data_IF_718325555360
#
_entry.id   IF_718325555360
#
_cell.length_a   1.000
_cell.length_b   1.000
_cell.length_c   1.000
_cell.angle_alpha   90.00
_cell.angle_beta   90.00
_cell.angle_gamma   90.00
#
_symmetry.space_group_name_H-M   'P 1'
#
loop_
_entity.id
_entity.type
_entity.pdbx_description
1 polymer ?
#
# COMPACT_ATOMS: atom_id res chain seq x y z
N UNK A 1 12.14 13.98 10.90
CA UNK A 1 13.45 14.02 10.66
C UNK A 1 15.22 14.70 11.46
N UNK A 2 15.73 13.97 11.85
CA UNK A 2 16.99 13.93 12.27
C UNK A 2 17.85 15.23 11.73
N UNK A 3 18.18 16.24 12.48
CA UNK A 3 19.69 17.13 11.52
C UNK A 3 20.60 16.48 11.71
N UNK A 4 21.36 16.11 10.69
CA UNK A 4 22.68 15.82 10.52
C UNK A 4 23.54 16.81 11.01
N UNK A 5 24.89 16.44 11.69
CA UNK A 5 26.09 16.89 12.04
C UNK A 5 27.17 16.10 11.77
N UNK A 6 28.16 17.40 11.98
CA UNK A 6 29.86 16.77 11.37
C UNK A 6 30.18 15.41 11.70
N UNK A 7 30.71 14.60 11.01
CA UNK A 7 31.00 13.19 11.51
C UNK A 7 29.90 12.11 12.13
N UNK A 8 29.02 12.81 11.70
CA UNK A 8 27.92 11.74 12.04
C UNK A 8 27.79 10.30 11.25
N UNK A 9 27.84 8.85 11.95
CA UNK A 9 28.11 7.78 11.65
C UNK A 9 26.65 7.45 11.52
N UNK A 10 25.73 6.79 10.25
CA UNK A 10 24.41 6.53 10.26
C UNK A 10 24.93 4.87 9.91
N UNK A 11 24.06 3.87 10.57
CA UNK A 11 23.81 2.26 10.23
C UNK A 11 22.81 2.22 9.87
N UNK A 12 22.76 1.90 8.23
CA UNK A 12 21.24 1.13 7.73
C UNK A 12 20.95 -0.34 7.95
N UNK A 13 21.64 -0.57 8.32
CA UNK A 13 21.67 -2.11 7.65
C UNK A 13 22.10 -3.56 8.96
N UNK A 14 22.38 -2.71 10.07
CA UNK A 14 22.72 -3.61 11.67
C UNK A 14 21.63 -4.22 11.80
N UNK A 15 21.75 -5.28 12.49
CA UNK A 15 21.38 -6.30 12.76
C UNK A 15 19.57 -6.22 13.82
N UNK A 16 20.17 -5.01 14.74
CA UNK A 16 19.01 -4.68 15.59
C UNK A 16 18.28 -3.44 14.77
N UNK A 17 18.02 -2.98 14.10
CA UNK A 17 17.74 -2.09 12.88
C UNK A 17 16.89 -2.79 12.10
N UNK A 18 17.22 -4.43 11.32
CA UNK A 18 16.71 -4.93 10.40
C UNK A 18 15.58 -5.71 11.06
N UNK A 19 15.98 -5.97 12.92
CA UNK A 19 14.51 -6.71 13.76
C UNK A 19 13.53 -5.70 13.52
N UNK A 20 13.49 -4.57 14.29
CA UNK A 20 13.22 -3.40 14.30
C UNK A 20 11.93 -3.27 12.82
N UNK A 21 12.83 -3.10 11.79
CA UNK A 21 12.10 -3.05 10.30
C UNK A 21 11.05 -4.38 10.31
N UNK A 22 11.87 -5.96 10.66
CA UNK A 22 10.48 -6.57 10.72
C UNK A 22 9.69 -6.49 11.35
N UNK A 23 10.04 -6.24 12.80
CA UNK A 23 8.67 -6.27 13.64
C UNK A 23 7.54 -5.43 13.63
N UNK A 24 8.12 -3.94 12.87
CA UNK A 24 7.16 -3.41 12.82
C UNK A 24 6.54 -3.47 11.20
N UNK A 25 7.11 -4.13 10.01
CA UNK A 25 6.36 -4.91 8.80
C UNK A 25 5.47 -5.92 9.24
N UNK A 26 5.95 -6.66 10.10
CA UNK A 26 4.77 -8.00 10.55
C UNK A 26 3.84 -7.19 11.47
N UNK A 27 3.81 -6.30 11.84
CA UNK A 27 2.09 -5.30 11.95
C UNK A 27 1.46 -4.71 11.04
N UNK A 28 2.32 -4.13 10.31
CA UNK A 28 1.60 -3.65 8.94
C UNK A 28 0.91 -5.09 8.41
N UNK A 29 1.44 -5.94 8.14
CA UNK A 29 0.96 -7.18 7.41
C UNK A 29 0.08 -7.95 7.83
N UNK A 30 0.25 -7.82 9.40
CA UNK A 30 -1.01 -8.30 10.41
C UNK A 30 -2.66 -7.54 9.40
N UNK A 31 -2.68 -6.44 9.25
CA UNK A 31 -3.86 -6.00 8.78
C UNK A 31 -4.08 -5.32 7.58
N UNK A 32 -2.94 -6.12 6.81
CA UNK A 32 -3.05 -6.20 5.08
C UNK A 32 -3.45 -7.53 4.41
N UNK A 33 -4.17 -8.15 3.52
CA UNK A 33 -4.04 -9.07 3.30
C UNK A 33 -2.87 -9.69 2.72
N UNK A 34 -2.48 -10.50 3.52
CA UNK A 34 -1.10 -10.75 3.97
C UNK A 34 -0.58 -12.29 3.66
N UNK A 35 -1.40 -13.02 3.35
CA UNK A 35 -1.04 -14.45 3.59
C UNK A 35 -0.71 -14.81 1.61
N UNK A 36 -0.42 -14.16 0.99
CA UNK A 36 0.62 -14.37 -0.59
C UNK A 36 1.98 -13.29 0.24
N UNK A 37 1.70 -12.52 0.71
CA UNK A 37 3.57 -11.66 1.22
C UNK A 37 4.47 -12.41 1.60
N UNK A 38 3.86 -13.28 2.15
CA UNK A 38 5.11 -14.59 2.85
C UNK A 38 4.94 -15.99 2.43
N UNK A 39 4.07 -15.70 1.21
CA UNK A 39 4.71 -17.03 0.34
C UNK A 39 5.18 -17.36 -0.72
N UNK A 40 5.59 -18.62 -0.12
CA UNK A 40 7.08 -18.91 -1.53
C UNK A 40 6.81 -18.76 -2.85
N UNK A 41 5.24 -18.95 -3.38
CA UNK A 41 4.68 -19.17 -4.74
C UNK A 41 4.35 -17.76 -5.01
N UNK A 42 4.73 -16.65 -4.43
CA UNK A 42 3.88 -15.56 -4.91
C UNK A 42 4.16 -14.69 -6.02
N UNK A 43 5.43 -15.34 -6.40
CA UNK A 43 6.18 -14.77 -7.62
C UNK A 43 5.91 -15.84 -8.89
N UNK A 44 5.13 -17.15 -8.55
CA UNK A 44 5.03 -18.24 -9.43
C UNK A 44 3.23 -18.36 -9.81
N UNK A 45 2.69 -17.96 -8.95
CA UNK A 45 1.16 -18.00 -9.03
C UNK A 45 0.55 -16.83 -9.71
N UNK A 46 -0.10 -17.85 -10.60
CA UNK A 46 -0.77 -17.25 -11.72
C UNK A 46 -2.38 -17.15 -11.18
N UNK A 47 -3.09 -16.15 -11.55
CA UNK A 47 -4.39 -15.59 -11.90
C UNK A 47 -5.85 -16.78 -11.61
N UNK A 48 -5.34 -17.73 -12.14
CA UNK A 48 -6.37 -19.18 -12.78
C UNK A 48 -5.83 -20.34 -11.66
N UNK A 49 -5.09 -20.05 -10.81
CA UNK A 49 -3.83 -21.28 -9.94
C UNK A 49 -5.02 -21.22 -8.42
N UNK A 50 -5.18 -22.43 -8.33
CA UNK A 50 -5.91 -23.01 -6.86
C UNK A 50 -4.82 -22.55 -6.09
N UNK A 51 -5.29 -21.68 -5.11
CA UNK A 51 -4.50 -20.94 -3.73
C UNK A 51 -4.48 -22.92 -2.58
N UNK A 52 -3.57 -23.07 -2.65
CA UNK A 52 -2.66 -24.62 -1.82
C UNK A 52 -2.81 -24.27 -0.39
N UNK A 53 -2.34 -22.82 -0.27
CA UNK A 53 -2.24 -22.44 1.33
C UNK A 53 -3.72 -22.11 2.22
N UNK A 54 -4.70 -21.24 1.56
CA UNK A 54 -5.65 -20.65 1.98
C UNK A 54 -6.79 -20.75 0.83
N UNK A 55 -7.96 -21.73 0.69
CA UNK A 55 -8.53 -22.69 0.29
C UNK A 55 -9.67 -21.24 -0.05
N UNK A 56 -9.72 -20.45 1.26
CA UNK A 56 -10.58 -19.30 0.78
C UNK A 56 -10.46 -17.93 0.71
N UNK A 57 -9.14 -17.64 -0.09
CA UNK A 57 -8.83 -16.28 -0.16
C UNK A 57 -9.17 -15.92 -1.38
N UNK A 58 -9.72 -14.73 -1.09
CA UNK A 58 -10.01 -13.61 -2.46
C UNK A 58 -9.23 -12.94 -2.31
N UNK A 59 -8.37 -12.16 -1.77
CA UNK A 59 -7.44 -11.71 -1.64
C UNK A 59 -6.12 -11.49 -1.71
N UNK A 60 -5.85 -11.90 -3.25
CA UNK A 60 -4.75 -12.48 -3.56
C UNK A 60 -3.71 -11.58 -3.85
N UNK A 61 -2.02 -11.32 -4.03
CA UNK A 61 -1.15 -11.16 -4.47
C UNK A 61 -1.39 -10.93 -6.04
N UNK A 62 -1.48 -11.90 -6.29
CA UNK A 62 -1.58 -12.27 -8.24
C UNK A 62 -3.34 -11.71 -8.84
N UNK A 63 -4.01 -11.55 -8.06
CA UNK A 63 -5.07 -10.61 -8.53
C UNK A 63 -5.14 -9.04 -7.94
N UNK A 64 -4.08 -8.29 -7.46
CA UNK A 64 -4.03 -7.43 -7.23
C UNK A 64 -3.23 -6.44 -8.49
N UNK A 65 -3.93 -5.02 -8.71
CA UNK A 65 -3.09 -4.28 -9.98
C UNK A 65 -2.18 -3.82 -9.77
N UNK A 66 -1.41 -3.82 -8.20
CA UNK A 66 -0.33 -3.44 -7.75
C UNK A 66 1.13 -5.32 -7.85
N UNK A 67 0.90 -6.07 -8.25
CA UNK A 67 0.92 -7.40 -8.09
C UNK A 67 2.38 -7.26 -8.19
N UNK A 68 3.04 -6.64 -9.32
CA UNK A 68 4.58 -6.40 -10.07
C UNK A 68 5.01 -5.25 -9.60
N UNK A 69 4.61 -4.12 -9.02
CA UNK A 69 5.02 -2.96 -8.45
C UNK A 69 4.93 -2.68 -6.88
N UNK A 70 4.56 -3.53 -5.93
CA UNK A 70 4.14 -3.69 -4.66
C UNK A 70 5.28 -3.35 -3.47
N UNK A 71 5.75 -1.94 -3.34
CA UNK A 71 6.75 -1.82 -2.82
C UNK A 71 6.91 -2.88 -1.08
N UNK A 72 5.14 -2.58 -0.49
CA UNK A 72 5.24 -3.53 0.68
C UNK A 72 5.48 -5.25 0.02
N UNK A 73 5.42 -5.89 -0.99
CA UNK A 73 5.91 -7.17 -1.13
C UNK A 73 7.56 -7.15 -1.55
N UNK A 74 7.93 -6.22 -2.01
CA UNK A 74 9.39 -6.16 -2.08
C UNK A 74 10.62 -5.83 -0.65
N UNK A 75 9.61 -5.28 0.13
CA UNK A 75 9.85 -4.92 1.40
C UNK A 75 10.06 -6.46 2.51
N UNK A 76 9.14 -7.08 2.20
CA UNK A 76 8.61 -8.39 2.94
C UNK A 76 9.92 -9.02 2.45
N UNK A 77 10.21 -8.98 1.19
CA UNK A 77 11.32 -9.70 0.19
C UNK A 77 12.77 -9.81 0.79
N UNK A 78 12.95 -8.46 1.05
CA UNK A 78 14.14 -8.04 0.80
C UNK A 78 14.44 -8.21 2.68
N UNK A 79 13.53 -8.49 3.75
CA UNK A 79 13.68 -8.64 5.00
C UNK A 79 13.86 -9.92 5.40
N UNK A 80 13.55 -10.88 4.62
CA UNK A 80 13.16 -12.52 4.63
C UNK A 80 12.32 -12.72 5.47
N UNK A 81 11.13 -12.37 5.49
CA UNK A 81 10.03 -12.38 6.74
C UNK A 81 9.58 -13.75 5.99
N UNK A 82 9.60 -14.91 7.21
CA UNK A 82 9.01 -15.91 6.95
C UNK A 82 7.49 -16.12 7.26
N UNK A 83 6.79 -17.51 7.16
CA UNK A 83 5.18 -17.43 7.35
C UNK A 83 5.05 -17.17 8.65
N UNK A 84 5.85 -17.40 9.48
CA UNK A 84 5.58 -17.75 11.05
C UNK A 84 5.66 -16.35 11.88
N UNK A 85 4.04 -15.66 12.20
CA UNK A 85 4.08 -14.74 13.07
C UNK A 85 3.14 -15.08 13.55
N UNK A 86 3.42 -14.44 15.21
CA UNK A 86 2.60 -14.60 16.26
C UNK A 86 1.50 -13.75 16.31
N UNK A 87 1.27 -12.82 14.70
CA UNK A 87 0.17 -11.83 15.23
C UNK A 87 -1.34 -12.72 14.41
N UNK A 88 -2.27 -12.44 13.91
CA UNK A 88 -3.37 -13.05 13.93
C UNK A 88 -3.64 -11.85 12.40
N UNK A 89 -4.23 -12.20 11.12
CA UNK A 89 -4.55 -11.05 10.16
C UNK A 89 -6.37 -10.88 10.82
N UNK A 90 -5.95 -9.12 10.78
CA UNK A 90 -7.16 -8.85 11.20
C UNK A 90 -7.87 -7.93 9.68
N UNK A 91 -8.92 -8.84 9.23
CA UNK A 91 -9.93 -8.23 8.06
C UNK A 91 -10.49 -6.98 8.60
N UNK A 92 -10.34 -5.61 7.59
CA UNK A 92 -10.95 -4.56 8.09
C UNK A 92 -12.54 -4.58 7.57
N UNK A 93 -12.85 -5.31 6.80
CA UNK A 93 -14.27 -5.27 6.23
C UNK A 93 -14.69 -3.80 5.72
N UNK A 94 -13.85 -3.02 4.78
CA UNK A 94 -14.24 -1.32 4.66
C UNK A 94 -14.86 -1.70 3.13
N UNK A 95 -16.00 -1.40 2.55
CA UNK A 95 -16.27 -1.46 1.28
C UNK A 95 -15.42 -0.49 0.09
N UNK A 96 -15.46 -1.63 -0.95
CA UNK A 96 -14.55 -0.80 -1.88
C UNK A 96 -15.37 0.06 -2.26
N UNK A 97 -14.77 1.60 -2.80
CA UNK A 97 -15.19 2.74 -3.04
C UNK A 97 -14.97 2.51 -4.82
N UNK A 98 -16.19 2.82 -5.11
CA UNK A 98 -16.11 2.55 -6.79
C UNK A 98 -17.11 3.53 -7.44
N UNK A 99 -17.45 5.17 -6.42
CA UNK A 99 -18.18 5.94 -7.27
C UNK A 99 -17.74 6.83 -7.71
N UNK A 100 -16.41 7.09 -7.41
CA UNK A 100 -15.44 8.19 -8.18
C UNK A 100 -15.23 7.81 -9.77
N UNK A 101 -15.06 8.85 -10.75
CA UNK A 101 -14.99 8.01 -12.32
C UNK A 101 -13.66 7.59 -12.58
N UNK A 102 -12.59 8.08 -12.16
CA UNK A 102 -11.55 7.78 -12.63
C UNK A 102 -10.80 6.08 -11.77
N UNK A 103 -11.34 6.44 -10.57
CA UNK A 103 -10.07 5.83 -9.39
C UNK A 103 -10.82 4.83 -8.55
N UNK A 104 -10.74 3.64 -8.32
CA UNK A 104 -11.08 2.84 -7.00
C UNK A 104 -10.07 2.64 -6.34
N UNK A 105 -10.71 3.05 -4.77
CA UNK A 105 -10.46 2.72 -3.56
C UNK A 105 -10.22 1.58 -3.01
N UNK A 106 -9.45 0.68 -2.50
CA UNK A 106 -9.60 -0.26 -1.83
C UNK A 106 -9.02 -0.28 -0.48
N UNK A 107 -9.89 0.59 0.60
CA UNK A 107 -9.01 0.72 1.86
C UNK A 107 -8.56 -0.87 2.71
N UNK A 108 -8.68 -2.09 2.85
CA UNK A 108 -8.67 -3.14 3.65
C UNK A 108 -7.33 -3.04 2.73
N UNK A 109 -6.41 -2.48 1.67
CA UNK A 109 -4.94 -2.62 1.09
C UNK A 109 -4.49 -1.37 1.43
N UNK A 110 -4.73 -0.78 2.38
CA UNK A 110 -4.18 0.35 2.56
C UNK A 110 -3.37 0.02 3.98
N UNK A 111 -2.01 0.45 3.74
CA UNK A 111 -1.27 0.50 5.10
C UNK A 111 -0.44 1.65 5.62
N UNK A 112 -1.64 2.77 5.51
CA UNK A 112 -1.76 4.48 6.41
C UNK A 112 -0.51 4.64 6.27
N UNK A 113 -0.06 4.83 5.27
CA UNK A 113 1.60 5.42 5.10
C UNK A 113 1.80 6.62 4.99
N UNK A 114 0.95 7.45 4.15
CA UNK A 114 0.51 9.19 4.56
C UNK A 114 0.58 9.65 3.23
N UNK A 115 1.86 9.15 2.55
CA UNK A 115 2.20 9.06 0.76
C UNK A 115 0.77 10.01 0.23
N UNK A 116 -0.39 9.91 0.02
CA UNK A 116 -1.27 10.23 -0.67
C UNK A 116 -1.39 11.30 -0.18
N UNK A 117 -1.72 11.77 1.07
CA UNK A 117 -1.88 12.49 1.66
C UNK A 117 -1.02 13.94 1.69
N UNK A 118 0.44 13.59 1.87
CA UNK A 118 1.50 14.37 1.73
C UNK A 118 1.61 14.81 -0.30
N UNK A 119 1.32 13.80 -0.85
CA UNK A 119 0.98 14.27 -1.86
C UNK A 119 0.19 15.06 -2.52
N UNK A 120 -1.09 15.16 -2.24
CA UNK A 120 -2.20 15.86 -2.50
C UNK A 120 -2.27 17.12 -1.79
N UNK A 121 -1.49 17.34 -0.56
CA UNK A 121 -1.47 18.20 0.19
C UNK A 121 0.01 19.47 -0.31
N UNK A 122 0.81 18.75 -0.35
CA UNK A 122 2.46 19.72 -0.56
C UNK A 122 2.44 19.71 -1.75
N UNK A 123 2.28 18.56 -2.64
CA UNK A 123 3.01 18.89 -4.36
C UNK A 123 1.26 19.19 -5.14
N UNK A 124 0.14 18.86 -4.75
CA UNK A 124 -0.82 19.65 -5.67
C UNK A 124 -1.62 20.55 -4.86
N UNK A 125 -1.29 20.75 -3.54
CA UNK A 125 -2.27 21.70 -2.81
C UNK A 125 -3.65 21.72 -2.74
N UNK A 126 -4.45 20.58 -2.86
CA UNK A 126 -5.94 20.18 -3.35
C UNK A 126 -6.73 20.01 -1.93
N UNK A 127 -5.47 19.28 -0.61
CA UNK A 127 -6.53 18.80 0.35
C UNK A 127 -7.32 17.84 0.16
N UNK A 128 -7.49 17.09 -0.61
CA UNK A 128 -8.90 16.30 -1.18
C UNK A 128 -9.19 14.91 -0.01
N UNK A 129 -8.10 14.64 0.39
CA UNK A 129 -7.23 13.04 1.37
C UNK A 129 -6.81 13.61 2.21
N UNK A 130 -7.03 13.01 3.46
CA UNK A 130 -6.67 13.34 4.76
C UNK A 130 -6.33 12.45 5.25
N UNK A 131 -6.15 11.99 6.58
CA UNK A 131 -5.93 10.94 7.51
C UNK A 131 -7.05 10.81 8.03
N UNK A 132 -8.65 10.24 8.15
CA UNK A 132 -9.38 10.10 9.01
C UNK A 132 -9.54 8.90 9.93
N UNK A 133 -10.49 8.99 10.97
CA UNK A 133 -10.36 8.50 11.91
C UNK A 133 -9.17 8.08 13.27
N UNK A 134 -8.85 7.79 14.58
CA UNK A 134 -8.19 7.42 15.18
C UNK A 134 -8.05 6.42 15.90
N UNK A 135 -7.36 6.15 17.14
CA UNK A 135 -7.66 5.09 18.15
C UNK A 135 -7.46 3.61 17.56
N UNK A 136 -6.34 3.29 16.51
CA UNK A 136 -6.19 2.11 16.21
C UNK A 136 -6.92 1.90 14.54
N UNK A 137 -8.16 2.98 14.27
CA UNK A 137 -8.87 2.75 12.81
C UNK A 137 -8.47 3.69 11.88
N UNK A 138 -7.28 4.69 12.27
CA UNK A 138 -6.68 5.52 11.48
C UNK A 138 -6.64 4.58 10.08
N UNK A 139 -7.26 5.85 8.74
CA UNK A 139 -7.19 5.53 7.58
C UNK A 139 -7.35 6.36 6.82
N UNK A 140 -6.89 6.74 5.44
CA UNK A 140 -7.03 7.75 4.80
C UNK A 140 -8.53 7.74 4.22
N UNK A 141 -8.43 8.87 3.89
CA UNK A 141 -9.94 8.96 3.21
C UNK A 141 -10.03 10.37 2.76
N UNK A 142 -11.70 10.95 3.05
CA UNK A 142 -12.54 12.16 1.97
C UNK A 142 -12.66 12.65 3.26
N UNK A 143 -12.82 13.92 3.34
CA UNK A 143 -13.80 14.55 4.38
C UNK A 143 -15.25 13.84 4.52
N UNK A 144 -15.57 13.66 6.17
CA UNK A 144 -17.56 12.82 5.98
C UNK A 144 -17.55 11.41 5.15
N UNK A 145 -16.51 11.27 4.59
CA UNK A 145 -16.36 9.78 3.57
C UNK A 145 -17.32 10.50 2.56
N UNK A 146 -17.27 11.41 1.75
CA UNK A 146 -17.58 12.02 0.69
C UNK A 146 -17.01 11.22 -0.56
N UNK A 147 -17.16 11.49 -1.75
CA UNK A 147 -16.32 10.83 -2.86
C UNK A 147 -15.42 11.87 -3.29
N UNK A 148 -14.75 11.48 -4.15
CA UNK A 148 -13.17 12.67 -4.44
C UNK A 148 -13.89 13.38 -5.13
N UNK A 149 -14.93 13.70 -5.98
CA UNK A 149 -15.53 14.76 -6.54
C UNK A 149 -15.85 15.86 -5.84
N UNK A 150 -16.91 15.29 -4.37
CA UNK A 150 -17.52 16.50 -3.65
C UNK A 150 -16.05 16.69 -2.73
N UNK A 151 -14.90 16.41 -2.26
CA UNK A 151 -14.03 16.66 -1.92
C UNK A 151 -13.07 17.48 -2.38
N UNK A 152 -13.43 17.85 -3.83
CA UNK A 152 -12.87 19.19 -4.58
C UNK A 152 -11.35 18.42 -5.25
N UNK A 153 -11.55 17.23 -5.56
CA UNK A 153 -10.40 16.37 -5.51
C UNK A 153 -10.36 16.91 -7.84
N UNK A 154 -9.34 17.40 -8.30
CA UNK A 154 -9.16 17.61 -9.37
C UNK A 154 -8.89 16.39 -10.36
N UNK A 155 -8.94 15.25 -9.98
CA UNK A 155 -8.39 13.86 -10.70
C UNK A 155 -7.03 13.74 -11.11
N UNK A 156 -5.79 14.39 -10.13
CA UNK A 156 -4.64 14.61 -10.87
C UNK A 156 -3.95 13.73 -11.05
N UNK A 157 -4.06 12.39 -10.42
CA UNK A 157 -3.08 10.99 -10.16
C UNK A 157 -2.08 11.29 -9.12
N UNK A 158 -1.69 11.99 -8.49
CA UNK A 158 -0.39 12.54 -7.57
C UNK A 158 -0.62 11.00 -6.56
N UNK A 159 -2.00 10.93 -6.01
CA UNK A 159 -1.88 10.03 -4.96
C UNK A 159 -2.11 8.53 -5.66
N UNK A 160 -2.45 8.19 -6.88
CA UNK A 160 -2.12 7.07 -7.38
C UNK A 160 -1.12 6.58 -7.49
N UNK A 161 0.04 7.62 -8.03
CA UNK A 161 1.29 7.05 -8.60
C UNK A 161 2.15 6.99 -7.24
N UNK A 162 1.90 7.33 -5.99
CA UNK A 162 2.79 7.22 -4.87
C UNK A 162 2.23 6.82 -4.16
N UNK A 163 1.34 5.71 -3.97
CA UNK A 163 0.60 4.33 -3.66
C UNK A 163 1.72 3.57 -3.59
N UNK A 164 2.23 2.82 -2.51
CA UNK A 164 3.20 1.83 -2.61
C UNK A 164 2.39 0.57 -2.57
N UNK A 165 0.81 0.74 -2.10
CA UNK A 165 0.10 -0.80 -2.37
C UNK A 165 -0.89 -0.58 -3.44
N UNK A 166 -1.78 -1.59 -3.80
CA UNK A 166 -3.26 -1.41 -4.39
C UNK A 166 -4.26 -0.68 -3.90
N UNK A 167 -4.15 0.12 -2.84
CA UNK A 167 -5.08 0.67 -2.23
C UNK A 167 -5.98 1.96 -3.21
N UNK A 168 -4.94 2.35 -4.12
CA UNK A 168 -5.74 3.66 -4.65
C UNK A 168 -5.56 3.50 -6.24
N UNK A 169 -6.23 3.35 -6.95
CA UNK A 169 -5.86 2.42 -8.69
C UNK A 169 -6.40 3.21 -9.27
N UNK A 170 -6.09 3.20 -10.85
CA UNK A 170 -6.83 3.77 -11.44
C UNK A 170 -8.09 2.74 -12.43
N UNK A 171 -8.85 3.24 -12.57
CA UNK A 171 -9.96 1.90 -13.08
C UNK A 171 -10.40 1.53 -14.07
N UNK A 172 -9.55 2.39 -15.50
CA UNK A 172 -9.35 1.41 -16.60
C UNK A 172 -8.26 0.98 -16.90
N UNK A 173 -7.05 1.35 -16.04
CA UNK A 173 -5.91 0.90 -16.76
C UNK A 173 -5.45 0.42 -15.80
N UNK A 174 -5.70 -0.13 -14.55
CA UNK A 174 -5.40 -0.95 -13.34
C UNK A 174 -4.66 -2.22 -13.26
N UNK A 175 -5.16 -2.87 -14.84
CA UNK A 175 -4.30 -3.75 -15.37
C UNK A 175 -2.82 -3.16 -16.28
N UNK A 176 -2.84 -2.56 -16.45
CA UNK A 176 -2.01 -2.35 -17.86
C UNK A 176 -0.67 -2.22 -17.03
N UNK A 177 0.26 -2.81 -17.97
CA UNK A 177 1.78 -2.87 -17.00
C UNK A 177 2.33 -1.60 -18.28
N UNK A 178 3.31 -0.44 -17.60
CA UNK A 178 4.08 0.00 -18.19
C UNK A 178 5.16 -0.98 -19.05
N UNK A 179 4.73 -0.62 -20.15
CA UNK A 179 6.09 -1.69 -21.61
C UNK A 179 7.13 -0.49 -21.03
N UNK A 180 7.28 0.89 -21.08
CA UNK A 180 8.14 1.79 -20.88
C UNK A 180 8.20 2.47 -19.97
N UNK A 181 9.25 2.99 -19.15
CA UNK A 181 9.39 3.94 -18.25
C UNK A 181 10.83 4.87 -18.47
N UNK A 182 10.03 6.60 -18.97
CA UNK A 182 11.05 7.09 -18.84
C UNK A 182 10.87 8.16 -17.86
N UNK A 183 12.14 9.16 -17.39
CA UNK A 183 12.20 9.96 -16.38
C UNK A 183 11.70 11.74 -17.36
N UNK A 184 10.98 12.24 -16.98
CA UNK A 184 10.70 13.81 -17.91
C UNK A 184 10.46 14.72 -17.01
N UNK A 185 10.37 16.11 -17.18
CA UNK A 185 10.61 16.85 -16.08
C UNK A 185 9.01 17.45 -16.69
N UNK A 186 8.05 17.84 -15.89
CA UNK A 186 6.91 18.51 -15.95
C UNK A 186 7.09 20.04 -15.00
#
# INVERSE_FOLDING_TARGET
TTPVADGMKVQTASTEVNDLRRSVTEMIIAEHPSGCLTCHRVDICGPTDVCLRHVSVNDRCVTCPKNERCELKDTVRYLGMNLESPLSYKYREIPLEVADPFYDRDYNLCIVCGRCVNACEQLRGDDAIAFTQRSGQALVGTSFGTSLLESGCEFCGACIDVCPVGALVERDHKWDKPRKVERTIC
#
